data_IF_951446535956
#
_entry.id   IF_951446535956
#
_cell.length_a   1.000
_cell.length_b   1.000
_cell.length_c   1.000
_cell.angle_alpha   90.00
_cell.angle_beta   90.00
_cell.angle_gamma   90.00
#
_symmetry.space_group_name_H-M   'P 1'
#
loop_
_entity.id
_entity.type
_entity.pdbx_description
1 polymer ?
#
# COMPACT_ATOMS: atom_id res chain seq x y z
N UNK A 1 -10.59 -8.27 19.31
CA UNK A 1 -10.99 -7.37 18.97
C UNK A 1 -11.48 -6.43 19.79
N UNK A 2 -11.66 -5.20 20.33
CA UNK A 2 -12.29 -4.13 20.51
C UNK A 2 -12.19 -3.20 20.00
N UNK A 3 -12.71 -2.34 19.03
CA UNK A 3 -12.81 -1.09 19.08
C UNK A 3 -13.57 0.32 19.69
N UNK A 4 -12.86 1.34 20.29
CA UNK A 4 -13.25 2.21 20.91
C UNK A 4 -13.33 3.45 20.41
N UNK A 5 -14.23 4.11 20.00
CA UNK A 5 -14.07 5.44 19.60
C UNK A 5 -14.71 6.54 20.53
N UNK A 6 -14.06 7.56 20.68
CA UNK A 6 -15.12 8.37 21.47
C UNK A 6 -14.58 9.53 21.05
N UNK A 7 -16.08 10.26 20.61
CA UNK A 7 -16.05 11.44 19.70
C UNK A 7 -16.54 12.76 21.38
N UNK A 8 -15.73 14.01 20.78
CA UNK A 8 -15.61 14.83 21.71
C UNK A 8 -17.02 15.76 21.73
N UNK A 9 -18.06 16.10 22.89
CA UNK A 9 -19.26 17.21 22.83
C UNK A 9 -19.35 18.54 21.66
N UNK A 10 -17.93 18.74 21.13
CA UNK A 10 -17.47 20.02 20.47
C UNK A 10 -16.94 20.01 19.37
N UNK A 11 -17.34 19.08 18.29
CA UNK A 11 -16.52 18.53 17.27
C UNK A 11 -17.26 19.06 16.44
N UNK A 12 -16.44 20.07 14.98
CA UNK A 12 -17.25 20.68 13.86
C UNK A 12 -17.83 20.16 12.64
N UNK A 13 -18.14 18.40 13.26
CA UNK A 13 -17.88 17.66 11.92
C UNK A 13 -18.37 16.17 12.93
N UNK A 14 -18.91 15.27 12.57
CA UNK A 14 -19.52 14.10 13.42
C UNK A 14 -18.59 13.10 12.36
N UNK A 15 -17.53 12.58 13.41
CA UNK A 15 -16.44 11.46 13.10
C UNK A 15 -17.44 10.12 12.94
N UNK A 16 -16.91 9.23 11.81
CA UNK A 16 -17.58 8.31 10.80
C UNK A 16 -16.99 7.37 11.30
N UNK A 17 -17.30 6.24 11.66
CA UNK A 17 -16.21 5.09 11.98
C UNK A 17 -16.73 3.87 11.01
N UNK A 18 -16.22 4.02 9.58
CA UNK A 18 -16.48 2.41 8.76
C UNK A 18 -15.43 1.64 8.71
N UNK A 19 -15.78 0.10 8.91
CA UNK A 19 -15.67 -0.76 9.41
C UNK A 19 -15.71 -1.86 8.04
N UNK A 20 -14.84 -1.80 7.22
CA UNK A 20 -15.01 -2.83 5.69
C UNK A 20 -14.70 -4.26 6.04
N UNK A 21 -13.55 -4.04 6.46
CA UNK A 21 -13.18 -5.74 6.50
C UNK A 21 -12.01 -5.89 7.84
N UNK A 22 -12.17 -6.39 8.99
CA UNK A 22 -10.82 -6.91 9.99
C UNK A 22 -9.91 -8.14 9.23
N UNK A 23 -9.10 -8.12 8.85
CA UNK A 23 -8.17 -9.26 8.78
C UNK A 23 -7.67 -9.50 9.80
N UNK A 24 -8.00 -11.34 10.65
CA UNK A 24 -7.32 -11.53 11.31
C UNK A 24 -6.30 -12.38 11.08
N UNK A 25 -4.77 -12.03 11.13
CA UNK A 25 -3.88 -12.76 11.10
C UNK A 25 -3.42 -13.44 12.14
N UNK A 26 -4.07 -14.87 12.03
CA UNK A 26 -3.80 -15.86 13.25
C UNK A 26 -2.30 -16.33 13.62
N UNK A 27 -1.54 -15.88 12.14
CA UNK A 27 -0.22 -16.89 12.57
C UNK A 27 0.37 -14.98 12.01
N UNK A 28 1.58 -14.79 12.56
CA UNK A 28 2.14 -14.20 11.98
C UNK A 28 2.50 -15.00 10.71
N UNK A 29 2.51 -13.52 9.35
CA UNK A 29 2.30 -14.09 8.41
C UNK A 29 3.57 -15.08 7.23
N UNK A 30 4.37 -15.16 8.44
CA UNK A 30 5.73 -15.74 8.48
C UNK A 30 5.69 -16.97 7.44
N UNK A 31 4.90 -17.85 7.02
CA UNK A 31 4.69 -19.20 6.37
C UNK A 31 3.91 -19.10 5.33
N UNK A 32 3.02 -17.98 4.70
CA UNK A 32 2.45 -18.76 3.27
C UNK A 32 2.54 -17.30 2.80
N UNK A 33 3.07 -16.27 3.27
CA UNK A 33 2.42 -14.94 2.26
C UNK A 33 3.69 -13.89 2.97
N UNK A 34 4.36 -14.35 3.80
CA UNK A 34 6.29 -13.67 3.92
C UNK A 34 6.88 -13.86 2.46
N UNK A 35 6.68 -12.36 1.65
CA UNK A 35 7.91 -12.38 0.36
C UNK A 35 9.03 -13.21 1.07
N UNK A 36 9.33 -14.48 0.46
CA UNK A 36 10.82 -14.86 0.78
C UNK A 36 12.08 -13.99 0.25
N UNK A 37 12.65 -13.68 1.39
CA UNK A 37 13.43 -12.55 1.37
C UNK A 37 14.26 -12.20 0.24
N UNK A 38 13.93 -11.13 0.09
CA UNK A 38 14.71 -10.49 -1.22
C UNK A 38 15.53 -11.14 -1.47
N UNK A 39 15.91 -11.58 -2.82
CA UNK A 39 16.95 -12.28 -3.58
C UNK A 39 18.47 -11.11 -3.27
N UNK A 40 19.36 -11.60 -2.90
CA UNK A 40 20.92 -11.43 -2.41
C UNK A 40 21.48 -10.17 -3.12
N UNK A 41 20.15 -9.99 -4.68
CA UNK A 41 20.85 -9.27 -5.49
C UNK A 41 20.53 -7.75 -5.30
N UNK A 42 19.54 -7.88 -4.54
CA UNK A 42 18.98 -6.63 -4.34
C UNK A 42 19.03 -5.86 -3.17
N UNK A 43 19.39 -4.03 -3.69
CA UNK A 43 19.91 -3.42 -2.86
C UNK A 43 19.00 -2.61 -2.15
N UNK A 44 19.48 -2.68 -0.90
CA UNK A 44 18.56 -1.63 -0.01
C UNK A 44 18.57 -0.26 0.10
N UNK A 45 17.39 0.25 -0.15
CA UNK A 45 17.32 1.68 0.10
C UNK A 45 18.21 2.59 0.60
N UNK A 46 18.70 2.27 1.76
CA UNK A 46 19.61 3.06 2.66
C UNK A 46 21.10 2.43 2.83
N UNK A 47 21.46 1.65 1.66
CA UNK A 47 23.01 1.91 1.10
C UNK A 47 23.39 3.16 -0.05
N UNK A 48 24.70 3.09 0.20
CA UNK A 48 25.21 4.34 -0.55
C UNK A 48 24.41 4.76 -2.10
N UNK A 49 24.27 3.29 -3.07
CA UNK A 49 23.67 3.02 -3.80
C UNK A 49 22.79 3.70 -4.20
N UNK A 50 22.04 4.11 -3.35
CA UNK A 50 20.17 4.74 -3.35
C UNK A 50 20.59 6.09 -2.82
N UNK A 51 21.95 6.87 -2.74
CA UNK A 51 22.01 8.34 -2.47
C UNK A 51 20.89 9.23 -3.64
N UNK A 52 20.31 9.94 -2.83
CA UNK A 52 19.52 10.84 -3.81
C UNK A 52 18.11 10.50 -4.08
N UNK A 53 17.34 9.16 -3.66
CA UNK A 53 16.27 8.79 -3.39
C UNK A 53 15.48 8.89 -2.19
N UNK A 54 16.12 9.74 -1.34
CA UNK A 54 15.39 10.05 0.30
C UNK A 54 14.15 10.77 -0.38
N UNK A 55 13.53 11.43 -0.91
CA UNK A 55 12.49 12.11 -1.11
C UNK A 55 11.46 10.64 -1.87
N UNK A 56 11.51 10.27 -3.00
CA UNK A 56 11.52 9.24 -3.39
C UNK A 56 10.86 8.17 -2.43
N UNK A 57 11.30 7.25 -1.73
CA UNK A 57 11.33 6.65 -1.43
C UNK A 57 10.09 5.95 -0.10
N UNK A 58 9.96 7.55 -0.23
CA UNK A 58 8.54 8.00 1.31
C UNK A 58 7.65 7.99 0.13
N UNK A 59 7.67 7.90 -1.19
CA UNK A 59 6.55 7.68 -1.82
C UNK A 59 6.01 6.54 -2.31
N UNK A 60 6.88 5.37 -1.70
CA UNK A 60 7.20 4.33 -2.43
C UNK A 60 6.38 3.27 -1.26
N UNK A 61 5.52 2.14 -1.66
CA UNK A 61 4.71 1.75 -0.35
C UNK A 61 4.63 -0.07 -0.69
N UNK A 62 4.65 -1.03 -0.32
CA UNK A 62 4.26 -2.04 -0.13
C UNK A 62 2.80 -2.49 0.03
N UNK A 63 2.12 -3.17 -1.13
CA UNK A 63 0.48 -2.95 -0.70
C UNK A 63 -0.01 -4.62 -0.83
N UNK A 64 -0.55 -4.76 0.22
CA UNK A 64 -1.54 -6.30 0.66
C UNK A 64 -3.07 -6.23 0.32
N UNK A 65 -3.39 -6.44 -1.08
CA UNK A 65 -4.75 -6.67 -1.21
C UNK A 65 -5.23 -7.97 -0.28
N UNK A 66 -6.63 -8.22 0.08
CA UNK A 66 -7.34 -9.00 0.74
C UNK A 66 -6.57 -9.67 1.35
N UNK A 67 -5.64 -9.75 2.37
CA UNK A 67 -4.60 -10.50 2.81
C UNK A 67 -3.80 -11.12 2.08
N UNK A 68 -3.52 -11.30 0.69
CA UNK A 68 -2.94 -12.73 0.04
C UNK A 68 -2.18 -11.54 -1.22
N UNK A 69 -2.86 -10.96 -1.91
CA UNK A 69 -2.01 -10.28 -2.85
C UNK A 69 -1.24 -9.14 -2.45
N UNK A 70 0.81 -9.50 -2.80
CA UNK A 70 1.51 -9.11 -2.67
C UNK A 70 1.95 -8.41 -3.96
N UNK A 71 2.06 -6.83 -3.37
CA UNK A 71 2.34 -5.97 -4.59
C UNK A 71 3.12 -5.05 -3.96
N UNK A 72 3.32 -3.48 -5.16
CA UNK A 72 4.13 -2.57 -4.74
C UNK A 72 3.52 -1.27 -5.52
N UNK A 73 3.50 -0.33 -4.68
CA UNK A 73 2.82 1.05 -5.96
C UNK A 73 3.47 2.02 -5.35
N UNK A 74 2.92 3.41 -5.83
CA UNK A 74 3.80 4.63 -5.35
C UNK A 74 2.86 5.96 -5.19
N UNK A 75 2.94 6.81 -4.38
CA UNK A 75 2.09 7.89 -4.46
C UNK A 75 2.45 8.74 -5.29
N UNK A 76 1.27 9.36 -6.06
CA UNK A 76 1.56 10.29 -7.36
C UNK A 76 0.97 11.31 -7.01
N UNK A 77 1.02 12.50 -7.43
CA UNK A 77 0.77 14.35 -7.12
C UNK A 77 0.07 14.21 -8.57
N UNK A 78 -0.80 15.09 -8.23
CA UNK A 78 -1.74 15.81 -9.07
C UNK A 78 -1.41 17.10 -9.68
N UNK A 79 -1.91 17.76 -10.60
CA UNK A 79 -1.53 19.35 -11.25
C UNK A 79 -1.95 20.13 -10.31
N UNK A 80 -2.89 19.57 -9.35
CA UNK A 80 -3.55 20.83 -8.26
C UNK A 80 -2.97 20.88 -6.94
N UNK A 81 -1.62 20.04 -6.63
CA UNK A 81 -0.65 20.07 -5.55
C UNK A 81 -1.50 20.02 -4.45
N UNK A 82 -2.70 18.90 -4.46
CA UNK A 82 -3.58 19.41 -3.04
C UNK A 82 -3.19 18.35 -2.14
N UNK A 83 -2.38 17.84 -1.57
CA UNK A 83 -1.92 16.51 -1.34
C UNK A 83 -2.92 14.96 -1.35
N UNK A 84 -3.72 15.41 -2.30
CA UNK A 84 -4.92 14.04 -2.47
C UNK A 84 -3.51 12.46 -2.67
N UNK A 85 -3.73 11.32 -1.94
CA UNK A 85 -3.30 10.51 -1.68
C UNK A 85 -3.26 9.53 -3.07
N UNK A 86 -3.16 10.19 -4.30
CA UNK A 86 -3.45 8.81 -5.11
C UNK A 86 -1.96 7.54 -5.12
N UNK A 87 -2.24 6.69 -5.27
CA UNK A 87 -1.58 5.90 -5.31
C UNK A 87 -1.88 4.98 -6.59
N UNK A 88 -0.71 4.68 -7.04
CA UNK A 88 -0.69 4.20 -8.02
C UNK A 88 0.19 2.63 -8.45
N UNK A 89 -0.39 1.74 -8.75
CA UNK A 89 -0.26 0.33 -8.91
C UNK A 89 -0.24 -0.49 -10.52
N UNK A 90 -0.11 -2.37 -10.10
CA UNK A 90 -0.37 -2.62 -11.62
C UNK A 90 -1.83 -2.94 -11.19
N UNK A 91 -2.24 -3.18 -12.92
CA UNK A 91 -3.74 -3.48 -13.11
C UNK A 91 -3.71 -5.01 -12.02
N UNK A 92 -2.70 -5.77 -12.70
CA UNK A 92 -2.72 -7.52 -12.16
C UNK A 92 -2.82 -7.14 -10.72
N UNK A 93 -2.46 -6.69 -10.26
CA UNK A 93 -2.30 -6.50 -8.29
C UNK A 93 -3.52 -6.26 -8.12
N UNK A 94 -4.79 -5.75 -8.51
CA UNK A 94 -6.18 -5.42 -7.81
C UNK A 94 -7.37 -6.44 -8.17
N UNK A 95 -6.84 -7.26 -8.70
CA UNK A 95 -7.77 -8.68 -9.76
C UNK A 95 -9.05 -8.05 -10.53
N UNK A 96 -9.79 -8.48 -9.84
CA UNK A 96 -11.21 -7.78 -10.40
C UNK A 96 -12.05 -6.49 -9.97
N UNK A 97 -11.16 -5.76 -9.49
CA UNK A 97 -11.42 -4.25 -8.92
C UNK A 97 -11.39 -3.46 -10.59
N UNK A 98 -12.49 -2.53 -10.20
CA UNK A 98 -12.19 -1.68 -11.74
C UNK A 98 -12.65 -0.06 -11.35
N UNK A 99 -12.77 0.73 -11.55
CA UNK A 99 -12.94 1.87 -12.02
C UNK A 99 -14.81 2.28 -12.30
N UNK A 100 -15.03 1.46 -12.88
CA UNK A 100 -16.28 1.30 -13.55
C UNK A 100 -17.64 0.54 -12.65
N UNK A 101 -17.24 -0.33 -12.58
CA UNK A 101 -18.42 -1.32 -11.82
C UNK A 101 -17.44 -1.89 -10.30
N UNK A 102 -16.79 -1.95 -10.12
CA UNK A 102 -16.43 -2.71 -9.31
C UNK A 102 -14.86 -1.84 -8.33
N UNK A 103 -15.33 -0.65 -7.90
CA UNK A 103 -14.01 0.56 -7.41
C UNK A 103 -13.71 0.49 -5.83
N UNK A 104 -14.26 -0.66 -5.11
CA UNK A 104 -14.03 -0.81 -3.94
C UNK A 104 -13.21 -1.54 -3.39
N UNK A 105 -11.82 -0.79 -2.98
CA UNK A 105 -10.67 -1.12 -3.18
C UNK A 105 -10.62 -1.19 -1.03
N UNK A 106 -11.34 -1.34 -0.57
CA UNK A 106 -11.43 -1.37 0.53
C UNK A 106 -10.99 -2.62 1.63
N UNK A 107 -10.34 -3.84 0.79
CA UNK A 107 -9.31 -4.68 1.18
C UNK A 107 -8.05 -4.29 1.39
N UNK A 108 -7.40 -2.99 0.32
CA UNK A 108 -6.01 -2.80 0.65
C UNK A 108 -5.20 -2.35 1.91
N UNK A 109 -4.24 -2.57 2.34
CA UNK A 109 -3.50 -1.97 3.12
C UNK A 109 -2.18 -1.41 2.55
N UNK A 110 -1.87 -0.34 2.85
CA UNK A 110 -0.68 0.06 2.23
C UNK A 110 0.70 0.14 3.32
N UNK A 111 1.84 -0.48 3.41
CA UNK A 111 3.12 -0.57 4.06
C UNK A 111 3.91 0.56 3.79
N UNK A 112 3.84 1.75 4.26
CA UNK A 112 4.42 2.79 3.49
C UNK A 112 5.97 2.73 4.80
N UNK A 113 6.92 3.10 4.14
CA UNK A 113 8.50 3.22 4.94
C UNK A 113 8.84 1.41 5.46
N UNK A 114 8.15 0.82 4.46
CA UNK A 114 8.84 -0.91 5.00
C UNK A 114 10.10 -0.96 4.03
N UNK A 115 11.01 -0.67 4.82
CA UNK A 115 12.22 -0.47 4.15
C UNK A 115 13.32 -1.05 5.34
N UNK A 116 14.32 -1.99 5.46
CA UNK A 116 15.80 -2.34 6.17
C UNK A 116 16.13 -0.99 6.93
N UNK A 117 16.76 -1.19 8.05
CA UNK A 117 16.54 0.05 9.27
C UNK A 117 18.27 0.95 8.65
N UNK A 118 19.02 -0.64 7.71
CA UNK A 118 20.43 0.11 7.12
C UNK A 118 20.68 -0.66 6.11
N UNK A 119 22.06 -0.51 5.66
CA UNK A 119 22.44 -1.23 4.43
C UNK A 119 22.05 -2.81 4.22
N UNK A 120 22.16 -3.10 5.25
CA UNK A 120 22.22 -4.58 5.81
C UNK A 120 20.75 -5.08 6.90
N UNK A 121 20.01 -6.59 6.45
CA UNK A 121 18.89 -6.74 6.37
C UNK A 121 17.85 -7.06 5.32
N UNK A 122 16.53 -7.67 6.08
CA UNK A 122 16.03 -8.12 5.05
C UNK A 122 14.39 -7.51 5.08
N UNK A 123 13.96 -6.87 6.16
CA UNK A 123 12.82 -6.44 7.01
C UNK A 123 12.59 -5.34 7.21
N UNK A 124 11.77 -4.32 6.98
CA UNK A 124 11.01 -3.44 7.42
C UNK A 124 10.09 -3.57 8.79
N UNK A 125 9.82 -2.17 9.11
CA UNK A 125 8.90 -1.95 10.05
C UNK A 125 7.52 -1.92 9.49
N UNK A 126 6.22 -3.22 10.35
CA UNK A 126 5.12 -3.19 9.96
C UNK A 126 3.84 -2.54 10.61
N UNK A 127 4.71 -1.29 11.30
CA UNK A 127 3.83 -0.69 12.53
C UNK A 127 2.66 0.60 11.34
N UNK A 128 3.60 1.24 10.34
CA UNK A 128 3.14 2.29 9.36
C UNK A 128 2.24 1.66 8.35
N UNK A 129 1.36 1.99 8.80
CA UNK A 129 -0.22 1.44 7.90
C UNK A 129 -1.20 2.49 7.65
N UNK A 130 -2.04 2.54 6.04
CA UNK A 130 -3.44 2.78 5.80
C UNK A 130 -4.00 1.90 5.24
N UNK A 131 -5.52 1.56 5.56
CA UNK A 131 -6.20 0.54 5.11
C UNK A 131 -7.30 1.04 3.99
N UNK A 132 -7.82 0.55 3.13
CA UNK A 132 -8.68 1.65 2.38
C UNK A 132 -8.49 2.07 0.98
N UNK A 133 -8.95 1.81 -0.13
CA UNK A 133 -9.12 2.51 -0.90
C UNK A 133 -9.99 2.59 -2.38
N UNK A 134 -9.89 3.31 -2.87
CA UNK A 134 -10.87 3.16 -4.42
C UNK A 134 -10.36 3.30 -5.22
N UNK A 135 -10.78 2.40 -6.67
CA UNK A 135 -10.05 2.59 -7.87
C UNK A 135 -10.82 3.45 -8.58
N UNK A 136 -9.78 4.41 -8.75
CA UNK A 136 -9.87 5.74 -9.45
C UNK A 136 -9.99 5.66 -11.45
N UNK A 137 -9.02 4.78 -11.66
CA UNK A 137 -8.56 4.91 -13.06
C UNK A 137 -7.88 3.31 -12.96
N UNK A 138 -8.24 2.65 -14.36
CA UNK A 138 -7.38 1.42 -14.37
C UNK A 138 -7.33 0.94 -15.87
N UNK A 139 -6.58 0.42 -16.67
CA UNK A 139 -6.35 -0.10 -17.62
C UNK A 139 -6.05 -1.50 -17.40
N UNK A 140 -6.91 -2.37 -18.24
CA UNK A 140 -6.74 -4.00 -18.30
C UNK A 140 -6.29 -4.34 -19.65
N UNK A 141 -6.29 -3.32 -20.55
CA UNK A 141 -5.65 -3.88 -22.13
C UNK A 141 -4.27 -4.02 -21.93
N UNK A 142 -3.51 -5.50 -22.32
CA UNK A 142 -2.47 -5.32 -22.71
C UNK A 142 -2.21 -4.79 -24.25
N UNK A 143 -1.27 -3.50 -23.63
CA UNK A 143 -0.74 -2.90 -25.32
C UNK A 143 0.35 -3.77 -25.88
N UNK A 144 -0.60 -3.83 -26.56
CA UNK A 144 -0.04 -4.48 -28.16
C UNK A 144 0.93 -3.48 -28.75
N UNK A 145 1.84 -3.07 -28.55
CA UNK A 145 2.48 -2.46 -29.88
C UNK A 145 3.26 -3.07 -31.18
N UNK A 146 2.49 -3.89 -31.88
CA UNK A 146 3.11 -4.45 -33.25
C UNK A 146 2.61 -3.35 -34.18
N UNK A 147 3.53 -3.19 -35.53
CA UNK A 147 4.79 -2.27 -35.30
C UNK A 147 4.67 -0.76 -35.50
#
# INVERSE_FOLDING_TARGET
>A
MTLEYVEPAAVEFAGEVVLAVIVHGYRSHASAILPQAAGSCNVNINCPEAAGWENQKRSVARLIMNGNTLCTGTLINNTRNGDKPYFMTANHCIGSLDALSNADASGCVFYSNFESASCAGTSGPETQTTAGATVRANNSAVIYKSP
#
